data_IF_889691009527
#
_entry.id   IF_889691009527
#
_cell.length_a   1.000
_cell.length_b   1.000
_cell.length_c   1.000
_cell.angle_alpha   90.00
_cell.angle_beta   90.00
_cell.angle_gamma   90.00
#
_symmetry.space_group_name_H-M   'P 1'
#
loop_
_entity.id
_entity.type
_entity.pdbx_description
1 polymer ?
#
# COMPACT_ATOMS: atom_id res chain seq x y z
N UNK A 1 -15.42 -20.64 -25.11
CA UNK A 1 -14.12 -20.58 -24.79
C UNK A 1 -13.60 -19.42 -24.69
N UNK A 2 -14.13 -18.10 -25.15
CA UNK A 2 -13.49 -17.23 -24.96
C UNK A 2 -13.93 -16.04 -23.47
N UNK A 3 -14.96 -16.15 -23.34
CA UNK A 3 -15.39 -15.54 -21.94
C UNK A 3 -14.50 -15.94 -20.61
N UNK A 4 -14.16 -17.26 -20.55
CA UNK A 4 -13.20 -17.90 -19.25
C UNK A 4 -11.99 -16.87 -19.96
N UNK A 5 -11.15 -16.74 -20.85
CA UNK A 5 -9.92 -16.67 -21.17
C UNK A 5 -9.88 -14.75 -20.98
N UNK A 6 -11.01 -14.18 -21.22
CA UNK A 6 -11.25 -12.65 -20.92
C UNK A 6 -11.94 -12.49 -19.60
N UNK A 7 -12.28 -12.86 -18.68
CA UNK A 7 -12.49 -13.56 -17.43
C UNK A 7 -10.83 -12.91 -16.67
N UNK A 8 -10.45 -14.07 -16.99
CA UNK A 8 -8.78 -14.57 -16.78
C UNK A 8 -8.17 -13.43 -16.53
N UNK A 9 -7.97 -13.29 -17.74
CA UNK A 9 -7.01 -11.44 -17.70
C UNK A 9 -8.00 -10.44 -17.27
N UNK A 10 -8.64 -10.03 -17.45
CA UNK A 10 -9.50 -9.39 -16.75
C UNK A 10 -9.16 -9.44 -14.73
N UNK A 11 -9.34 -10.70 -14.31
CA UNK A 11 -8.72 -10.85 -12.69
C UNK A 11 -7.22 -10.46 -13.21
N UNK A 12 -6.18 -10.79 -13.90
CA UNK A 12 -4.92 -10.81 -14.10
C UNK A 12 -4.50 -9.27 -14.32
N UNK A 13 -5.44 -8.73 -14.24
CA UNK A 13 -5.18 -7.12 -14.88
C UNK A 13 -6.08 -6.25 -13.27
N UNK A 14 -6.95 -6.85 -13.03
CA UNK A 14 -6.95 -6.28 -12.02
C UNK A 14 -6.06 -6.43 -10.70
N UNK A 15 -5.47 -7.38 -10.91
CA UNK A 15 -4.61 -8.39 -9.60
C UNK A 15 -4.23 -6.81 -8.60
N UNK A 16 -3.74 -6.97 -7.77
CA UNK A 16 -2.66 -6.00 -6.59
C UNK A 16 -1.80 -5.45 -7.37
N UNK A 17 -1.16 -6.38 -8.19
CA UNK A 17 -0.14 -5.69 -8.72
C UNK A 17 0.00 -4.97 -10.20
N UNK A 18 -1.26 -4.82 -10.51
CA UNK A 18 -1.70 -4.22 -11.92
C UNK A 18 -2.51 -2.98 -11.58
N UNK A 19 -2.79 -2.88 -10.32
CA UNK A 19 -3.64 -1.46 -9.85
C UNK A 19 -2.37 -0.81 -9.34
N UNK A 20 -0.79 -1.45 -8.70
CA UNK A 20 -0.06 -0.48 -8.51
C UNK A 20 0.19 1.00 -8.99
N UNK A 21 -0.47 2.11 -8.67
CA UNK A 21 -0.27 3.50 -9.26
C UNK A 21 1.32 3.97 -8.62
N UNK A 22 1.75 4.33 -9.38
CA UNK A 22 2.91 5.42 -8.68
C UNK A 22 2.24 6.30 -7.23
N UNK A 23 1.39 6.24 -6.71
CA UNK A 23 1.04 7.40 -6.03
C UNK A 23 0.62 6.47 -4.96
N UNK A 24 0.87 4.95 -4.44
CA UNK A 24 0.67 3.98 -3.96
C UNK A 24 1.97 4.11 -3.45
N UNK A 25 3.07 3.85 -4.39
CA UNK A 25 4.80 3.49 -3.99
C UNK A 25 5.14 5.30 -3.54
N UNK A 26 4.41 6.05 -3.46
CA UNK A 26 4.57 7.29 -2.80
C UNK A 26 4.36 7.49 -1.42
N UNK A 27 2.88 6.84 -1.32
CA UNK A 27 2.43 6.94 0.26
C UNK A 27 2.96 5.55 0.97
N UNK A 28 3.46 4.65 0.15
CA UNK A 28 4.17 3.91 0.91
C UNK A 28 5.72 4.55 1.38
N UNK A 29 6.26 5.50 0.64
CA UNK A 29 7.44 6.15 1.22
C UNK A 29 7.10 6.90 1.92
N UNK A 30 5.90 7.62 2.03
CA UNK A 30 5.71 8.60 3.48
C UNK A 30 5.20 7.98 4.76
N UNK A 31 4.54 6.28 4.87
CA UNK A 31 4.64 5.66 6.00
C UNK A 31 5.73 5.28 6.16
N UNK A 32 6.82 4.75 5.63
CA UNK A 32 8.17 5.02 5.74
C UNK A 32 8.53 5.83 6.47
N UNK A 33 8.45 7.06 6.29
CA UNK A 33 9.27 8.15 7.15
C UNK A 33 8.57 8.81 8.09
N UNK A 34 6.88 8.17 8.58
CA UNK A 34 6.17 8.37 10.00
C UNK A 34 6.99 7.50 10.69
N UNK A 35 7.31 5.86 9.93
CA UNK A 35 7.31 4.99 10.58
C UNK A 35 8.92 5.77 11.58
N UNK A 36 9.80 5.95 10.86
CA UNK A 36 10.80 6.29 11.18
C UNK A 36 10.83 7.44 12.24
N UNK A 37 9.99 8.43 11.87
CA UNK A 37 9.50 9.54 13.09
C UNK A 37 9.15 9.50 14.17
N UNK A 38 8.27 8.21 13.95
CA UNK A 38 7.45 6.92 15.46
C UNK A 38 8.77 6.72 16.26
N UNK A 39 9.72 5.94 15.79
CA UNK A 39 10.35 4.98 16.36
C UNK A 39 11.54 5.79 16.52
N UNK A 40 12.49 6.78 15.81
CA UNK A 40 13.51 7.37 15.43
C UNK A 40 13.71 8.32 16.02
N UNK A 41 12.67 8.93 16.25
CA UNK A 41 12.73 10.10 17.18
C UNK A 41 11.34 10.33 18.20
N UNK A 42 10.87 9.67 18.64
CA UNK A 42 9.68 9.09 19.71
C UNK A 42 8.51 10.27 19.73
N UNK A 43 8.47 10.86 17.94
CA UNK A 43 6.86 11.55 18.18
C UNK A 43 5.83 10.33 18.18
N UNK A 44 5.17 10.80 19.58
CA UNK A 44 3.64 10.24 19.60
C UNK A 44 3.76 8.66 19.14
N UNK A 45 4.64 7.47 19.67
CA UNK A 45 4.68 6.45 18.69
C UNK A 45 3.59 5.64 19.03
N UNK A 46 2.61 5.74 20.08
CA UNK A 46 1.39 5.15 19.91
C UNK A 46 0.10 5.36 19.07
N UNK A 47 0.55 6.80 18.77
CA UNK A 47 -0.25 7.28 17.53
C UNK A 47 0.18 7.08 16.31
N UNK A 48 1.52 7.47 15.46
CA UNK A 48 1.78 7.16 14.47
C UNK A 48 2.32 6.17 14.05
N UNK A 49 2.59 5.24 14.76
CA UNK A 49 2.36 3.59 14.81
C UNK A 49 1.95 2.71 13.59
N UNK A 50 0.47 3.18 14.48
CA UNK A 50 -0.82 2.50 13.79
C UNK A 50 -1.41 3.07 12.73
N UNK A 51 -1.06 4.43 12.28
CA UNK A 51 -1.33 5.37 11.78
C UNK A 51 -0.51 4.92 10.40
N UNK A 52 0.69 4.63 10.46
CA UNK A 52 1.88 4.31 9.25
C UNK A 52 1.77 2.70 9.08
N UNK A 53 1.12 2.09 10.14
CA UNK A 53 0.80 0.63 9.58
C UNK A 53 -0.53 0.59 8.97
N UNK A 54 -1.60 1.35 8.86
CA UNK A 54 -2.65 1.57 7.98
C UNK A 54 -2.58 2.37 6.43
N UNK A 55 -1.68 2.92 6.95
CA UNK A 55 -1.18 3.23 5.45
C UNK A 55 -0.40 2.34 4.47
N UNK A 56 0.55 1.45 5.26
CA UNK A 56 1.19 0.37 4.50
C UNK A 56 0.21 -0.59 3.73
N UNK A 57 -0.74 -0.52 4.60
CA UNK A 57 -1.74 -2.12 4.29
C UNK A 57 -3.10 -1.33 3.39
N UNK A 58 -3.16 -0.28 3.03
CA UNK A 58 -3.86 0.45 2.14
C UNK A 58 -3.24 0.88 0.87
N UNK A 59 -1.99 0.85 0.94
CA UNK A 59 -1.11 1.37 -0.07
C UNK A 59 -0.27 0.35 -1.02
N UNK A 60 -0.37 -1.09 -0.07
CA UNK A 60 0.20 -2.36 -0.40
C UNK A 60 -0.87 -2.96 -1.80
#
# INVERSE_FOLDING_TARGET
MSYIANTLSNLAAQSAFATMSVGNLIMIAVACVFLYLAIAKGFEPLLLVPIAFGMLLVNI
#
